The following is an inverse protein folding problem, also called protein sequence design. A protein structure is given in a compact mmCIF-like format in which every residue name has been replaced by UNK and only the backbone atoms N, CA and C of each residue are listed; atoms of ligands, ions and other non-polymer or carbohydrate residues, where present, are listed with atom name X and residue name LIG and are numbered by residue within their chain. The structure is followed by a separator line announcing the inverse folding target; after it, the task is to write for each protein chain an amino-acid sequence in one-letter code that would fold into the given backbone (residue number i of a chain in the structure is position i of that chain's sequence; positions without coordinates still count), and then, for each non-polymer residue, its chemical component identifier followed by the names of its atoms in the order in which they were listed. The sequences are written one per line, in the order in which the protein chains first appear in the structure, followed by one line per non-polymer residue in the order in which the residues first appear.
data_IF_486688645823
#
_entry.id   IF_486688645823
#
_cell.length_a   1.000
_cell.length_b   1.000
_cell.length_c   1.000
_cell.angle_alpha   90.00
_cell.angle_beta   90.00
_cell.angle_gamma   90.00
#
_symmetry.space_group_name_H-M   'P 1'
#
loop_
_entity.id
_entity.type
_entity.pdbx_description
1 polymer ?
#
# COMPACT_ATOMS: atom_id res chain seq x y z
N UNK A 1 24.51 16.07 -9.94
CA UNK A 1 25.69 14.68 -10.27
C UNK A 1 24.50 13.86 -11.68
N UNK A 2 25.21 13.93 -13.15
CA UNK A 2 24.40 13.08 -14.04
C UNK A 2 24.60 12.12 -13.87
N UNK A 3 23.51 11.34 -13.17
CA UNK A 3 23.48 9.75 -13.08
C UNK A 3 23.01 9.38 -14.71
N UNK A 4 23.92 8.65 -14.75
CA UNK A 4 23.94 7.55 -16.24
C UNK A 4 22.59 7.45 -16.02
N UNK A 5 21.74 7.31 -17.65
CA UNK A 5 20.04 6.98 -17.59
C UNK A 5 19.88 5.80 -16.98
N UNK A 6 20.69 4.56 -16.61
CA UNK A 6 21.14 3.27 -16.51
C UNK A 6 20.94 3.48 -15.02
N UNK A 7 21.12 4.22 -13.92
CA UNK A 7 21.12 4.74 -13.03
C UNK A 7 19.96 4.81 -12.55
N UNK A 8 19.13 5.56 -13.28
CA UNK A 8 18.11 6.59 -12.61
C UNK A 8 17.20 5.57 -11.67
N UNK A 9 16.62 6.13 -10.68
CA UNK A 9 15.99 5.39 -9.62
C UNK A 9 14.24 6.14 -10.78
N UNK A 10 12.93 5.28 -10.74
CA UNK A 10 11.66 5.68 -10.73
C UNK A 10 10.79 5.11 -9.85
N UNK A 11 10.17 5.94 -9.36
CA UNK A 11 8.79 4.88 -8.89
C UNK A 11 7.35 5.33 -9.23
N UNK A 12 7.24 3.94 -9.89
CA UNK A 12 5.70 3.84 -10.18
C UNK A 12 4.51 4.16 -9.50
N UNK A 13 4.56 5.06 -8.64
CA UNK A 13 3.02 5.69 -7.71
C UNK A 13 3.16 7.10 -7.58
N UNK A 14 2.04 7.07 -7.04
CA UNK A 14 1.25 8.72 -6.87
C UNK A 14 1.42 8.37 -5.22
N UNK A 15 1.12 7.52 -4.37
CA UNK A 15 1.45 7.80 -2.94
C UNK A 15 2.57 8.97 -2.33
N UNK A 16 1.73 9.24 -1.69
CA UNK A 16 2.49 10.25 -0.82
C UNK A 16 3.81 9.41 0.11
N UNK A 17 3.26 8.53 0.84
CA UNK A 17 3.96 8.23 2.27
C UNK A 17 4.99 7.40 1.35
N UNK A 18 4.99 6.69 0.08
CA UNK A 18 6.55 6.19 -0.74
C UNK A 18 7.58 7.55 -1.15
N UNK A 19 6.47 8.02 -1.25
CA UNK A 19 7.43 9.20 -1.90
C UNK A 19 8.36 9.60 0.06
N UNK A 20 7.79 10.11 0.55
CA UNK A 20 8.42 10.25 1.82
C UNK A 20 8.99 9.47 2.01
N UNK A 21 8.92 8.19 2.23
CA UNK A 21 10.00 7.29 2.50
C UNK A 21 11.01 7.23 1.75
N UNK A 22 11.17 7.48 0.35
CA UNK A 22 11.94 7.34 -0.56
C UNK A 22 13.15 8.72 -0.04
N UNK A 23 12.38 9.82 0.38
CA UNK A 23 12.81 10.98 0.45
C UNK A 23 13.80 10.64 1.76
N UNK A 24 13.42 10.33 2.97
CA UNK A 24 13.89 10.32 4.41
C UNK A 24 14.93 9.33 4.09
N UNK A 25 14.84 8.63 3.07
CA UNK A 25 16.43 7.88 2.81
C UNK A 25 16.88 8.32 1.43
N UNK A 26 17.01 9.70 1.68
CA UNK A 26 17.85 10.13 0.99
C UNK A 26 18.59 9.74 -0.64
N UNK A 27 17.27 9.48 -1.25
CA UNK A 27 17.20 8.68 -2.74
C UNK A 27 16.57 10.02 -3.58
N UNK A 28 17.61 10.02 -4.45
CA UNK A 28 16.99 10.94 -6.02
C UNK A 28 16.45 9.87 -6.64
N UNK A 29 14.98 10.44 -6.98
CA UNK A 29 14.29 9.66 -7.99
C UNK A 29 13.27 10.38 -8.75
N UNK A 30 12.57 9.86 -10.09
CA UNK A 30 11.51 10.61 -10.51
C UNK A 30 10.21 9.98 -10.17
N UNK A 31 9.22 10.55 -9.93
CA UNK A 31 8.25 9.94 -9.98
C UNK A 31 7.14 9.94 -11.22
N UNK A 32 6.72 8.68 -11.87
CA UNK A 32 5.76 8.99 -12.22
C UNK A 32 4.33 7.91 -12.36
N UNK A 33 3.65 7.98 -12.83
CA UNK A 33 2.40 7.44 -12.61
C UNK A 33 2.47 6.32 -13.46
N UNK A 34 2.12 5.10 -13.01
CA UNK A 34 1.69 4.18 -14.08
C UNK A 34 0.60 4.17 -14.67
N UNK A 35 -0.19 4.71 -14.55
CA UNK A 35 -1.63 4.60 -15.27
C UNK A 35 -2.57 3.56 -15.56
N UNK A 36 -2.25 2.50 -14.31
CA UNK A 36 -3.15 1.30 -14.50
C UNK A 36 -4.25 1.11 -13.96
N UNK A 37 -5.17 0.08 -14.46
CA UNK A 37 -6.42 0.27 -13.75
C UNK A 37 -6.74 -0.77 -12.74
N UNK A 38 -6.11 -0.03 -11.57
CA UNK A 38 -5.61 -1.00 -10.28
C UNK A 38 -7.43 -1.97 -9.92
N UNK A 39 -8.68 -1.36 -10.72
CA UNK A 39 -10.11 -1.66 -9.65
C UNK A 39 -10.17 -3.01 -11.07
N UNK A 40 -10.17 -2.89 -12.07
CA UNK A 40 -10.48 -3.99 -12.84
C UNK A 40 -9.37 -4.88 -12.71
N UNK A 41 -8.04 -4.70 -12.55
CA UNK A 41 -6.98 -5.50 -12.18
C UNK A 41 -7.42 -6.76 -10.93
N UNK A 42 -7.63 -5.69 -9.94
CA UNK A 42 -7.61 -6.57 -8.88
C UNK A 42 -9.70 -7.44 -8.80
N UNK A 43 -10.40 -6.76 -8.99
CA UNK A 43 -11.48 -7.71 -9.84
C UNK A 43 -11.11 -8.87 -10.29
N UNK A 44 -9.97 -9.25 -11.83
CA UNK A 44 -10.21 -10.20 -12.23
C UNK A 44 -9.27 -11.40 -11.44
N UNK A 45 -8.19 -10.61 -10.75
CA UNK A 45 -7.47 -11.62 -9.73
C UNK A 45 -8.34 -12.17 -8.30
N UNK A 46 -9.19 -11.49 -8.02
CA UNK A 46 -10.31 -11.81 -7.12
C UNK A 46 -10.91 -13.15 -7.37
N UNK A 47 -11.98 -12.76 -9.20
CA UNK A 47 -12.44 -13.87 -9.81
C UNK A 47 -11.57 -15.32 -10.01
N UNK A 48 -10.26 -15.07 -10.15
CA UNK A 48 -9.38 -16.05 -10.41
C UNK A 48 -8.87 -16.58 -8.84
N UNK A 49 -9.30 -15.95 -7.66
CA UNK A 49 -9.12 -16.79 -6.19
C UNK A 49 -7.90 -16.36 -5.83
N UNK A 50 -7.72 -15.62 -6.81
CA UNK A 50 -5.63 -14.86 -6.12
C UNK A 50 -5.69 -14.34 -4.57
N UNK A 51 -4.83 -15.39 -3.81
CA UNK A 51 -4.46 -15.00 -2.55
C UNK A 51 -4.40 -12.81 -2.44
N UNK A 52 -4.52 -12.38 -1.56
CA UNK A 52 -4.22 -11.21 -1.20
C UNK A 52 -3.13 -10.67 -1.44
N UNK A 53 -2.07 -11.80 -0.98
CA UNK A 53 -0.22 -11.43 -1.05
C UNK A 53 0.18 -11.65 -2.99
N UNK A 54 -0.54 -12.32 -3.46
CA UNK A 54 -0.96 -12.46 -4.78
C UNK A 54 -1.61 -11.31 -5.48
N UNK A 55 -2.67 -10.77 -5.05
CA UNK A 55 -2.95 -9.41 -6.01
C UNK A 55 -2.06 -8.39 -5.78
N UNK A 56 -1.69 -8.32 -4.73
CA UNK A 56 -0.64 -6.70 -4.27
C UNK A 56 1.01 -7.15 -4.83
N UNK A 57 1.36 -8.23 -5.32
CA UNK A 57 2.73 -8.46 -5.92
C UNK A 57 2.35 -8.40 -7.42
N UNK A 58 1.37 -8.89 -7.98
CA UNK A 58 0.72 -8.49 -9.13
C UNK A 58 0.79 -7.40 -9.97
N UNK A 59 -0.29 -6.58 -8.78
CA UNK A 59 -0.28 -4.73 -8.77
C UNK A 59 0.94 -4.37 -9.02
N UNK A 60 2.11 -4.65 -7.83
CA UNK A 60 3.52 -4.03 -8.07
C UNK A 60 4.13 -4.30 -9.30
N UNK A 61 4.26 -5.13 -9.38
CA UNK A 61 4.85 -5.66 -11.23
C UNK A 61 3.47 -4.94 -12.50
N UNK A 62 2.83 -4.94 -12.48
CA UNK A 62 1.98 -4.39 -13.49
C UNK A 62 2.47 -2.67 -13.67
N UNK A 63 2.60 -2.37 -12.06
CA UNK A 63 2.98 -0.54 -12.00
C UNK A 63 4.33 -0.37 -12.80
N UNK A 64 4.96 -1.27 -12.36
CA UNK A 64 6.60 -1.19 -12.33
C UNK A 64 6.70 -1.72 -13.64
N UNK A 65 6.62 -2.55 -14.58
CA UNK A 65 6.50 -3.22 -16.43
C UNK A 65 5.41 -2.09 -16.61
N UNK A 66 4.64 -1.38 -16.49
CA UNK A 66 4.13 -0.82 -17.66
C UNK A 66 4.99 1.05 -17.51
N UNK A 67 5.78 1.22 -16.94
CA UNK A 67 5.91 2.07 -16.85
C UNK A 67 7.77 1.83 -16.95
N UNK A 68 8.45 0.66 -17.09
CA UNK A 68 9.96 0.61 -17.66
C UNK A 68 9.90 0.12 -18.70
N UNK A 69 9.10 -0.08 -19.70
CA UNK A 69 8.59 -0.50 -21.16
C UNK A 69 9.28 1.01 -21.59
N UNK A 70 9.17 2.30 -21.34
CA UNK A 70 9.34 3.51 -21.97
C UNK A 70 9.92 4.66 -21.08
N UNK A 71 10.51 4.21 -19.91
CA UNK A 71 11.66 4.77 -19.05
C UNK A 71 12.69 4.29 -19.20
N UNK A 72 13.54 4.45 -19.23
CA UNK A 72 14.93 3.95 -18.97
C UNK A 72 15.66 4.02 -17.40
N UNK A 73 16.32 2.55 -17.31
CA UNK A 73 16.72 2.84 -15.32
C UNK A 73 15.92 2.09 -14.83
N UNK A 74 15.79 1.95 -13.23
CA UNK A 74 15.31 0.85 -12.51
C UNK A 74 14.13 1.77 -12.12
N UNK A 75 12.64 1.09 -12.10
CA UNK A 75 11.54 1.10 -12.10
C UNK A 75 11.01 0.63 -10.92
N UNK A 76 10.52 0.95 -9.65
CA UNK A 76 9.83 0.92 -8.62
C UNK A 76 8.49 0.83 -8.75
N UNK A 77 7.75 -0.30 -8.74
CA UNK A 77 6.03 -0.60 -8.55
C UNK A 77 6.14 -0.98 -6.97
N UNK A 78 5.13 -0.31 -6.35
CA UNK A 78 4.86 -0.91 -5.26
C UNK A 78 2.84 -0.96 -5.06
N UNK A 79 2.39 -1.99 -4.28
CA UNK A 79 1.54 -2.09 -3.57
C UNK A 79 1.32 -2.50 -2.28
N UNK A 80 0.22 -1.99 -1.59
CA UNK A 80 -0.30 -2.64 -0.54
C UNK A 80 -1.66 -3.09 -0.15
N UNK A 81 -1.83 -4.27 0.23
CA UNK A 81 -3.13 -4.75 0.50
C UNK A 81 -3.39 -4.80 2.02
N UNK A 82 -4.65 -4.27 2.89
CA UNK A 82 -4.88 -5.28 3.91
C UNK A 82 -5.68 -6.69 3.78
N UNK A 83 -4.82 -7.76 4.43
CA UNK A 83 -5.47 -9.02 4.80
C UNK A 83 -6.04 -9.22 5.76
N UNK A 84 -7.67 -9.44 5.74
CA UNK A 84 -7.63 -9.87 6.93
C UNK A 84 -8.49 -11.33 6.74
N UNK A 85 -8.26 -11.97 7.28
CA UNK A 85 -8.60 -13.58 7.72
C UNK A 85 -8.97 -14.03 5.86
N UNK A 86 -8.13 -13.72 4.91
CA UNK A 86 -8.09 -13.85 3.61
C UNK A 86 -8.77 -13.54 2.37
N UNK A 87 -9.51 -12.42 3.61
CA UNK A 87 -9.95 -10.90 2.81
C UNK A 87 -9.14 -10.06 2.00
N UNK A 88 -8.95 -9.42 0.95
CA UNK A 88 -8.63 -8.45 1.11
C UNK A 88 -9.60 -7.15 1.16
N UNK A 89 -9.75 -5.89 2.03
CA UNK A 89 -10.02 -4.73 2.46
C UNK A 89 -9.16 -3.64 1.58
N UNK A 90 -10.28 -2.87 0.73
CA UNK A 90 -9.93 -1.76 -0.12
C UNK A 90 -10.02 -0.61 0.78
N UNK A 91 -9.52 0.21 0.46
CA UNK A 91 -9.75 1.86 0.67
C UNK A 91 -11.38 2.13 0.80
N UNK A 92 -11.98 3.12 1.22
CA UNK A 92 -13.04 3.58 1.84
C UNK A 92 -12.93 5.12 1.15
N UNK A 93 -14.26 5.48 1.15
CA UNK A 93 -14.37 6.82 0.52
C UNK A 93 -15.51 7.37 1.87
N UNK A 94 -15.84 7.11 2.66
CA UNK A 94 -16.61 7.67 3.52
C UNK A 94 -16.37 7.60 4.88
N UNK A 95 -17.09 8.56 6.02
CA UNK A 95 -16.83 7.79 7.17
C UNK A 95 -17.45 7.08 7.79
N UNK A 96 -18.76 6.62 7.60
CA UNK A 96 -19.37 5.72 8.05
C UNK A 96 -18.86 4.00 7.49
N UNK A 97 -18.08 4.16 5.96
CA UNK A 97 -17.53 2.85 5.67
C UNK A 97 -15.74 2.79 6.43
N UNK A 98 -14.91 4.01 6.98
CA UNK A 98 -14.47 4.03 7.35
C UNK A 98 -14.57 3.39 8.72
N UNK A 99 -15.65 3.67 9.46
CA UNK A 99 -15.97 3.23 10.96
C UNK A 99 -16.70 1.95 10.77
N UNK A 100 -17.27 1.39 9.25
CA UNK A 100 -17.43 -0.06 9.72
C UNK A 100 -16.29 -0.85 9.39
N UNK A 101 -15.35 -0.34 8.43
CA UNK A 101 -13.84 -1.40 8.30
C UNK A 101 -12.97 -1.14 9.51
N UNK A 102 -12.88 0.21 10.56
CA UNK A 102 -12.32 -0.15 11.76
C UNK A 102 -12.93 -0.92 12.74
N UNK A 103 -14.08 -0.95 12.71
CA UNK A 103 -15.57 -1.80 13.34
C UNK A 103 -15.15 -3.50 13.18
N UNK A 104 -14.79 -3.65 11.98
CA UNK A 104 -14.49 -5.40 11.54
C UNK A 104 -13.13 -5.16 12.18
N UNK A 105 -11.95 -4.66 11.92
CA UNK A 105 -10.91 -4.82 12.33
C UNK A 105 -10.75 -4.74 14.08
N UNK A 106 -11.48 -4.12 14.44
CA UNK A 106 -11.22 -4.16 16.05
C UNK A 106 -11.16 -5.37 17.28
N UNK A 107 -10.10 -5.61 18.10
CA UNK A 107 -9.73 -6.34 18.46
C UNK A 107 -9.19 -7.72 17.70
N UNK A 108 -8.88 -7.60 16.53
CA UNK A 108 -8.15 -8.66 15.60
C UNK A 108 -6.80 -8.36 15.22
N UNK A 109 -6.42 -9.32 14.26
CA UNK A 109 -4.80 -9.09 13.75
C UNK A 109 -5.25 -9.50 12.12
N UNK A 110 -4.82 -8.71 11.49
CA UNK A 110 -4.77 -8.93 10.19
C UNK A 110 -3.13 -8.44 9.64
N UNK A 111 -3.01 -8.88 8.10
CA UNK A 111 -1.57 -8.35 7.67
C UNK A 111 -1.53 -7.22 6.46
N UNK A 112 -0.83 -6.63 6.21
CA UNK A 112 -0.49 -5.77 5.32
C UNK A 112 0.24 -6.39 4.48
N UNK A 113 0.12 -6.68 3.25
CA UNK A 113 0.23 -7.66 1.77
C UNK A 113 1.50 -6.09 1.14
N UNK A 114 2.63 -6.47 2.01
CA UNK A 114 3.55 -4.77 1.28
C UNK A 114 4.20 -5.56 -0.08
N UNK A 115 4.30 -5.28 -0.78
CA UNK A 115 4.85 -5.68 -2.31
C UNK A 115 5.79 -4.76 -2.97
N UNK A 116 7.07 -5.09 -3.13
CA UNK A 116 7.69 -4.31 -3.87
C UNK A 116 8.06 -4.70 -4.94
N UNK A 117 8.32 -4.65 -6.39
CA UNK A 117 8.83 -5.17 -7.29
C UNK A 117 9.72 -4.40 -8.54
N UNK A 118 10.95 -4.16 -8.69
CA UNK A 118 12.04 -3.17 -9.02
C UNK A 118 11.88 -4.36 -10.50
N UNK A 119 12.04 -3.40 -11.76
CA UNK A 119 12.30 -3.60 -12.95
C UNK A 119 12.47 -2.67 -13.99
N UNK A 120 13.54 -3.20 -15.06
CA UNK A 120 14.75 -2.86 -15.92
C UNK A 120 14.22 -3.28 -17.40
N UNK A 121 14.16 -2.58 -18.18
CA UNK A 121 13.62 -2.46 -20.03
C UNK A 121 12.55 -3.61 -19.93
N UNK A 122 11.57 -3.68 -19.02
CA UNK A 122 10.02 -4.03 -19.24
C UNK A 122 10.40 -5.64 -18.66
N UNK A 123 11.50 -5.74 -17.54
CA UNK A 123 11.02 -7.39 -16.98
C UNK A 123 11.38 -7.54 -15.54
N UNK A 124 10.80 -7.72 -14.56
CA UNK A 124 11.66 -7.74 -13.66
C UNK A 124 12.71 -8.14 -13.37
N UNK A 125 13.41 -8.36 -12.46
CA UNK A 125 14.59 -8.06 -12.03
C UNK A 125 14.73 -8.56 -10.32
N UNK A 126 14.20 -7.60 -9.54
CA UNK A 126 13.85 -7.83 -8.29
C UNK A 126 12.29 -7.78 -7.70
N UNK A 127 11.97 -8.24 -6.23
CA UNK A 127 10.83 -8.50 -5.61
C UNK A 127 10.75 -8.73 -4.22
N UNK A 128 10.33 -7.97 -3.53
CA UNK A 128 9.88 -8.63 -2.25
C UNK A 128 8.53 -8.15 -1.60
N UNK A 129 8.10 -9.11 -0.59
CA UNK A 129 7.38 -9.04 -0.19
C UNK A 129 6.96 -8.80 1.35
N UNK A 130 6.81 -8.00 2.09
CA UNK A 130 6.81 -8.19 3.21
C UNK A 130 4.89 -8.02 3.94
N UNK A 131 5.00 -8.62 5.10
CA UNK A 131 4.02 -9.46 5.97
C UNK A 131 4.03 -8.55 6.75
N UNK A 132 3.97 -7.57 7.66
CA UNK A 132 3.88 -7.62 8.78
C UNK A 132 2.13 -7.48 9.32
N UNK A 133 2.23 -8.09 10.92
CA UNK A 133 1.27 -8.40 11.32
C UNK A 133 0.43 -7.68 12.42
N UNK A 134 -0.49 -6.81 12.37
CA UNK A 134 -0.72 -5.74 13.33
C UNK A 134 -2.18 -6.20 13.77
N UNK A 135 -2.03 -6.35 15.25
CA UNK A 135 -2.85 -6.24 16.43
C UNK A 135 -3.41 -4.83 16.63
N UNK A 136 -5.03 -5.00 16.08
CA UNK A 136 -5.47 -3.60 16.85
C UNK A 136 -6.30 -4.31 18.46
N UNK A 137 -6.15 -3.32 19.12
CA UNK A 137 -6.62 -3.02 20.27
C UNK A 137 -8.08 -3.25 20.19
N UNK A 138 -8.85 -3.92 21.35
CA UNK A 138 -10.34 -3.93 21.30
C UNK A 138 -10.89 -2.22 22.37
N UNK A 139 -10.80 -1.32 21.28
CA UNK A 139 -10.94 0.35 21.69
C UNK A 139 -13.03 0.16 21.61
N UNK A 140 -13.23 1.14 22.59
CA UNK A 140 -14.77 1.39 22.55
C UNK A 140 -15.22 2.22 21.22
N UNK A 141 -16.49 2.41 21.58
CA UNK A 141 -17.06 3.12 20.20
C UNK A 141 -16.70 4.37 20.24
N UNK A 142 -16.69 5.08 21.66
CA UNK A 142 -16.39 6.63 21.94
C UNK A 142 -15.02 7.00 21.75
N UNK A 143 -13.94 6.04 21.46
CA UNK A 143 -12.63 6.12 20.74
C UNK A 143 -11.98 6.28 19.79
N UNK A 144 -13.09 5.21 18.86
CA UNK A 144 -13.29 4.79 17.60
C UNK A 144 -14.19 6.54 16.35
N UNK A 145 -15.42 6.87 17.46
CA UNK A 145 -15.85 7.99 16.86
C UNK A 145 -14.78 9.44 16.96
N UNK A 146 -14.04 9.33 18.22
CA UNK A 146 -13.34 10.48 18.45
C UNK A 146 -11.81 10.61 17.66
N UNK A 147 -11.32 9.54 17.43
CA UNK A 147 -10.09 8.96 16.61
C UNK A 147 -10.66 9.22 14.53
N UNK A 148 -11.82 8.99 14.40
CA UNK A 148 -12.17 9.10 12.91
C UNK A 148 -12.27 10.83 13.05
N UNK A 149 -12.85 11.98 13.91
CA UNK A 149 -12.90 13.05 14.36
C UNK A 149 -11.92 13.86 13.80
N UNK A 150 -10.68 13.15 14.54
CA UNK A 150 -9.40 13.53 14.62
C UNK A 150 -8.38 13.36 13.29
N UNK A 151 -8.95 12.41 12.97
CA UNK A 151 -8.13 11.92 11.81
C UNK A 151 -8.71 12.50 10.06
N UNK A 152 -9.66 12.97 11.03
CA UNK A 152 -10.27 13.46 9.13
C UNK A 152 -10.63 12.81 7.91
N UNK A 153 -9.85 13.28 6.45
CA UNK A 153 -9.79 12.83 5.48
C UNK A 153 -8.86 11.60 5.13
N UNK A 154 -7.72 11.60 6.01
CA UNK A 154 -6.59 10.89 6.01
C UNK A 154 -6.98 9.08 6.42
N UNK A 155 -8.23 9.58 6.74
CA UNK A 155 -8.48 8.02 6.84
C UNK A 155 -9.39 7.40 5.46
N UNK A 156 -9.11 8.07 4.30
CA UNK A 156 -9.57 7.61 3.47
C UNK A 156 -8.27 7.42 1.92
N UNK A 157 -7.26 8.33 2.78
CA UNK A 157 -5.48 8.11 1.56
C UNK A 157 -5.48 6.31 1.85
N UNK A 158 -5.28 5.57 3.36
CA UNK A 158 -4.68 4.06 3.64
C UNK A 158 -5.48 3.13 3.46
N UNK A 159 -5.28 1.99 3.05
CA UNK A 159 -6.24 0.56 3.47
C UNK A 159 -6.10 0.69 5.37
N UNK A 160 -7.51 -0.11 5.63
CA UNK A 160 -7.37 -0.18 7.16
C UNK A 160 -7.94 1.19 7.36
N UNK A 161 -8.18 2.59 7.16
CA UNK A 161 -8.67 3.59 7.48
C UNK A 161 -7.47 4.39 8.91
N UNK A 162 -6.07 3.90 8.56
CA UNK A 162 -4.98 4.53 9.87
C UNK A 162 -3.36 4.99 8.99
N UNK A 163 -2.55 5.34 9.35
CA UNK A 163 -1.66 5.65 9.28
C UNK A 163 -0.56 5.72 10.39
N UNK A 164 0.34 4.56 10.45
CA UNK A 164 1.27 4.00 11.36
C UNK A 164 2.00 5.40 12.23
N UNK A 165 2.78 6.31 11.07
CA UNK A 165 3.12 7.44 11.41
C UNK A 165 2.71 8.62 12.22
N UNK A 166 1.38 8.69 12.30
CA UNK A 166 0.65 9.30 12.99
C UNK A 166 -0.55 9.12 14.22
N UNK A 167 -1.59 9.22 14.32
CA UNK A 167 -2.70 8.79 15.38
C UNK A 167 -3.09 7.29 15.27
N UNK A 168 -2.78 6.62 13.91
CA UNK A 168 -2.76 5.64 13.60
C UNK A 168 -2.54 4.28 14.53
N UNK A 169 -1.01 4.87 15.07
CA UNK A 169 -0.28 4.12 16.12
C UNK A 169 -1.20 3.66 17.05
N UNK A 170 -1.98 4.34 17.88
CA UNK A 170 -2.65 4.03 18.84
C UNK A 170 -4.06 3.32 18.66
N UNK A 171 -4.36 2.73 17.35
CA UNK A 171 -5.24 1.51 17.53
C UNK A 171 -4.69 0.30 17.80
N UNK A 172 -3.08 0.06 18.15
CA UNK A 172 -2.61 -0.99 17.93
C UNK A 172 -1.65 -1.04 19.03
N UNK A 173 -2.07 -2.71 19.88
CA UNK A 173 -1.61 -3.31 20.79
C UNK A 173 0.17 -3.87 20.44
N UNK A 174 0.48 -4.51 19.42
CA UNK A 174 1.51 -5.23 18.59
C UNK A 174 1.12 -4.96 16.69
N UNK A 175 2.53 -4.75 16.87
CA UNK A 175 3.34 -4.67 15.28
C UNK A 175 4.42 -5.70 15.51
N UNK A 176 4.12 -6.75 14.38
CA UNK A 176 5.05 -7.67 14.20
C UNK A 176 5.86 -7.73 12.88
N UNK A 177 6.99 -7.44 12.16
CA UNK A 177 7.25 -7.42 10.99
C UNK A 177 8.45 -6.58 10.71
#
# INVERSE_FOLDING_TARGET
MNTSPEHRLILASKSKSRVAVLKAAGLDFTQISSGVDEDSLKEALRAEGASVARQADLLAETKALKVSMSHPGIVLGCDQMLDLDGQGLDKVATREEARSVLMRLRGKTHILQSAIVACVEGAPVWRHLAQPRLRMRNFSDGFLDAYLDAIGDAAFESVGCYQIEGRGAQLFDRIDG
#
